data_IF_565305717447
#
_entry.id   IF_565305717447
#
_cell.length_a   1.000
_cell.length_b   1.000
_cell.length_c   1.000
_cell.angle_alpha   90.00
_cell.angle_beta   90.00
_cell.angle_gamma   90.00
#
_symmetry.space_group_name_H-M   'P 1'
#
loop_
_entity.id
_entity.type
_entity.pdbx_description
1 polymer ?
#
# COMPACT_ATOMS: atom_id res chain seq x y z
N UNK A 1 4.50 6.93 -13.35
CA UNK A 1 4.24 8.29 -12.54
C UNK A 1 3.25 7.57 -11.80
N UNK A 2 3.36 8.04 -10.37
CA UNK A 2 2.80 7.47 -9.26
C UNK A 2 1.71 8.76 -9.09
N UNK A 3 0.72 8.33 -9.01
CA UNK A 3 -1.06 8.65 -8.96
C UNK A 3 -1.16 8.61 -7.59
N UNK A 4 -0.19 9.18 -6.74
CA UNK A 4 -0.84 9.14 -5.35
C UNK A 4 -1.40 10.53 -4.63
N UNK A 5 -1.69 11.36 -5.48
CA UNK A 5 -3.02 12.26 -5.34
C UNK A 5 -4.44 11.49 -5.42
N UNK A 6 -4.16 10.96 -6.91
CA UNK A 6 -5.40 9.74 -6.75
C UNK A 6 -6.10 8.76 -6.08
N UNK A 7 -4.66 8.43 -5.36
CA UNK A 7 -5.01 7.14 -4.32
C UNK A 7 -5.04 7.94 -3.33
N UNK A 8 -4.72 8.62 -2.34
CA UNK A 8 -5.32 9.45 -1.58
C UNK A 8 -6.94 9.66 -1.20
N UNK A 9 -7.52 10.47 -2.80
CA UNK A 9 -8.48 10.75 -2.87
C UNK A 9 -9.54 9.47 -2.71
N UNK A 10 -9.00 8.47 -3.20
CA UNK A 10 -9.73 7.14 -3.51
C UNK A 10 -9.76 6.47 -1.47
N UNK A 11 -8.69 6.70 -1.00
CA UNK A 11 -9.18 6.10 -0.03
C UNK A 11 -9.60 7.33 1.17
N UNK A 12 -9.79 7.92 1.12
CA UNK A 12 -10.80 9.12 1.94
C UNK A 12 -11.96 9.13 1.61
N UNK A 13 -12.77 8.41 0.39
CA UNK A 13 -13.92 8.37 -0.18
C UNK A 13 -14.35 6.54 0.74
N UNK A 14 -13.43 5.58 0.45
CA UNK A 14 -13.58 4.60 1.11
C UNK A 14 -13.88 4.85 2.58
N UNK A 15 -12.73 5.59 3.28
CA UNK A 15 -13.19 5.71 4.96
C UNK A 15 -14.24 6.60 5.18
N UNK A 16 -14.76 7.04 4.60
CA UNK A 16 -15.91 7.89 4.39
C UNK A 16 -16.88 6.47 4.34
N UNK A 17 -17.03 5.88 3.64
CA UNK A 17 -18.17 4.83 3.33
C UNK A 17 -18.05 3.72 4.32
N UNK A 18 -16.76 3.44 5.03
CA UNK A 18 -16.90 2.54 5.91
C UNK A 18 -17.21 3.47 7.08
N UNK A 19 -17.22 4.59 7.36
CA UNK A 19 -17.41 5.76 8.88
C UNK A 19 -18.91 5.40 8.68
N UNK A 20 -19.81 5.97 7.51
CA UNK A 20 -21.01 5.49 7.14
C UNK A 20 -21.60 3.91 7.98
N UNK A 21 -21.05 3.29 7.42
CA UNK A 21 -21.50 1.60 8.01
C UNK A 21 -20.91 1.50 9.06
N UNK A 22 -20.35 2.20 9.54
CA UNK A 22 -20.01 1.93 11.34
C UNK A 22 -20.68 3.04 12.05
N UNK A 23 -21.49 3.66 11.38
CA UNK A 23 -22.74 4.63 12.06
C UNK A 23 -23.29 4.27 13.07
N UNK A 24 -23.36 4.50 14.55
CA UNK A 24 -24.74 4.08 15.39
C UNK A 24 -25.72 3.69 14.96
N UNK A 25 -26.67 2.59 15.65
CA UNK A 25 -27.70 2.78 15.77
C UNK A 25 -28.56 3.52 16.05
N UNK A 26 -29.76 4.12 15.26
CA UNK A 26 -30.92 5.02 15.79
C UNK A 26 -31.49 4.34 16.43
N UNK A 27 -32.09 5.15 17.65
CA UNK A 27 -32.97 3.73 18.59
C UNK A 27 -34.15 3.28 18.25
N UNK A 28 -34.89 4.11 17.45
CA UNK A 28 -36.30 3.48 16.56
C UNK A 28 -35.64 2.40 15.76
N UNK A 29 -34.79 1.90 15.18
CA UNK A 29 -34.21 0.73 14.12
C UNK A 29 -34.33 0.27 14.87
N UNK A 30 -33.59 -0.07 16.03
CA UNK A 30 -33.57 -1.27 17.03
C UNK A 30 -35.14 -1.81 17.97
N UNK A 31 -35.99 -1.02 17.56
CA UNK A 31 -37.29 -1.12 17.97
C UNK A 31 -37.83 -1.87 16.85
N UNK A 32 -37.67 -1.64 16.05
CA UNK A 32 -38.07 -2.09 14.65
C UNK A 32 -37.79 -3.74 14.10
N UNK A 33 -36.43 -3.65 14.45
CA UNK A 33 -36.03 -4.79 14.38
C UNK A 33 -36.00 -5.94 15.22
N UNK A 34 -36.32 -5.72 16.91
CA UNK A 34 -36.59 -6.59 17.60
C UNK A 34 -37.99 -7.09 17.64
N UNK A 35 -38.82 -5.90 16.98
CA UNK A 35 -40.41 -6.40 16.81
C UNK A 35 -40.43 -7.60 15.42
N UNK A 36 -39.46 -7.12 14.55
CA UNK A 36 -39.47 -7.81 13.00
C UNK A 36 -38.88 -9.53 13.79
N UNK A 37 -38.22 -9.96 14.69
CA UNK A 37 -37.78 -11.09 15.26
C UNK A 37 -38.56 -11.38 16.05
N UNK A 38 -39.29 -10.74 17.27
CA UNK A 38 -40.66 -11.84 17.22
C UNK A 38 -41.82 -11.85 16.48
N UNK A 39 -41.96 -10.97 15.23
CA UNK A 39 -42.93 -12.00 14.27
C UNK A 39 -42.20 -12.73 14.10
N UNK A 40 -41.26 -13.22 13.63
CA UNK A 40 -40.46 -14.21 13.35
C UNK A 40 -40.16 -15.40 14.32
N UNK A 41 -40.86 -15.19 15.12
CA UNK A 41 -41.28 -16.42 16.31
C UNK A 41 -40.23 -16.36 16.88
N UNK A 42 -39.24 -15.52 17.57
CA UNK A 42 -38.35 -15.41 18.96
C UNK A 42 -38.94 -15.03 19.88
N UNK A 43 -38.75 -15.03 21.27
CA UNK A 43 -39.16 -14.99 22.80
C UNK A 43 -38.30 -13.96 23.14
N UNK A 44 -38.41 -13.08 24.14
CA UNK A 44 -37.90 -11.99 24.65
C UNK A 44 -37.57 -13.40 26.04
N UNK A 45 -35.77 -12.97 26.27
CA UNK A 45 -35.70 -14.02 27.54
C UNK A 45 -36.40 -13.36 28.75
N UNK A 46 -36.58 -14.47 29.29
CA UNK A 46 -37.27 -14.51 31.12
C UNK A 46 -36.39 -13.86 31.84
N UNK A 47 -35.08 -13.85 32.08
CA UNK A 47 -33.86 -13.07 32.23
C UNK A 47 -33.95 -11.54 32.51
N UNK A 48 -34.61 -11.29 31.75
CA UNK A 48 -34.73 -9.64 31.36
C UNK A 48 -36.53 -9.23 32.51
N UNK A 49 -36.23 -8.42 33.45
CA UNK A 49 -37.26 -7.96 34.32
C UNK A 49 -37.59 -7.02 33.99
N UNK A 50 -37.30 -6.26 33.10
CA UNK A 50 -37.55 -4.68 33.20
C UNK A 50 -39.25 -4.67 32.17
N UNK A 51 -39.98 -4.17 32.84
CA UNK A 51 -41.11 -3.76 32.68
C UNK A 51 -41.09 -3.61 30.89
N UNK A 52 -40.56 -2.62 30.10
CA UNK A 52 -40.50 -2.30 28.89
C UNK A 52 -39.29 -3.08 28.46
N UNK A 53 -38.96 -4.40 28.12
CA UNK A 53 -38.00 -5.33 27.69
C UNK A 53 -36.95 -4.35 26.15
N UNK A 54 -38.12 -4.17 25.70
CA UNK A 54 -37.66 -3.30 24.49
C UNK A 54 -36.26 -2.00 24.43
N UNK A 55 -36.78 -1.26 25.92
CA UNK A 55 -36.22 -0.34 25.64
C UNK A 55 -34.44 -0.69 26.69
N UNK A 56 -34.47 -1.93 27.19
CA UNK A 56 -32.93 -2.20 27.71
C UNK A 56 -32.59 -2.91 26.45
N UNK A 57 -33.07 -3.18 25.44
CA UNK A 57 -32.09 -3.51 24.29
C UNK A 57 -31.71 -1.96 23.57
N UNK A 58 -32.54 -1.38 23.53
CA UNK A 58 -32.69 0.28 23.53
C UNK A 58 -30.96 0.52 23.87
N UNK A 59 -31.05 0.95 25.03
CA UNK A 59 -30.09 1.36 26.18
C UNK A 59 -28.73 0.77 25.93
N UNK A 60 -29.09 -0.87 25.60
CA UNK A 60 -27.86 -1.24 25.57
C UNK A 60 -26.92 -1.51 24.33
N UNK A 61 -27.78 -1.65 23.33
CA UNK A 61 -27.16 -1.13 21.89
C UNK A 61 -27.11 0.17 21.06
N UNK A 62 -27.08 0.66 22.41
CA UNK A 62 -26.78 2.46 21.75
C UNK A 62 -25.43 2.69 21.29
N UNK A 63 -25.23 3.18 20.50
CA UNK A 63 -23.71 3.65 20.22
C UNK A 63 -22.65 2.21 19.09
N UNK A 64 -23.91 0.99 19.21
CA UNK A 64 -23.43 -0.53 18.67
C UNK A 64 -23.76 -0.04 16.54
N UNK A 65 -22.58 -0.67 16.46
CA UNK A 65 -22.83 0.06 14.28
C UNK A 65 -24.18 -0.73 14.16
N UNK A 66 -25.08 0.56 13.31
CA UNK A 66 -25.92 -0.30 12.95
C UNK A 66 -25.71 -1.34 11.69
N UNK A 67 -24.71 -1.39 10.81
CA UNK A 67 -24.45 -2.46 10.10
C UNK A 67 -24.03 -3.85 10.45
N UNK A 68 -23.69 -3.92 11.61
CA UNK A 68 -23.28 -4.85 12.60
C UNK A 68 -24.95 -5.70 13.08
N UNK A 69 -25.25 -4.96 13.88
CA UNK A 69 -27.01 -5.16 14.10
C UNK A 69 -27.51 -5.09 12.84
N UNK A 70 -28.06 -5.08 11.75
CA UNK A 70 -28.63 -5.54 10.54
C UNK A 70 -28.05 -6.99 10.28
N UNK A 71 -26.85 -6.98 10.36
CA UNK A 71 -26.02 -8.38 10.04
C UNK A 71 -26.81 -9.33 11.10
N UNK A 72 -26.51 -9.13 12.77
CA UNK A 72 -26.99 -10.03 13.46
C UNK A 72 -28.86 -10.20 13.21
N UNK A 73 -29.20 -9.46 13.42
CA UNK A 73 -30.81 -9.53 12.88
C UNK A 73 -31.08 -10.37 11.61
N UNK A 74 -30.54 -10.55 10.66
CA UNK A 74 -30.83 -11.49 9.65
C UNK A 74 -30.40 -12.31 9.81
N UNK A 75 -28.94 -12.65 10.32
CA UNK A 75 -28.11 -14.46 10.73
C UNK A 75 -29.30 -14.78 12.20
N UNK A 76 -29.40 -14.30 12.62
CA UNK A 76 -30.59 -14.97 13.97
C UNK A 76 -31.72 -15.34 13.08
N UNK A 77 -32.77 -14.75 12.08
CA UNK A 77 -33.33 -15.14 11.02
C UNK A 77 -33.50 -16.16 10.59
N UNK A 78 -31.84 -16.41 9.88
CA UNK A 78 -31.51 -17.29 9.28
C UNK A 78 -30.52 -18.74 10.20
N UNK A 79 -31.07 -18.56 10.91
CA UNK A 79 -30.34 -19.55 12.10
C UNK A 79 -28.45 -19.70 11.87
N UNK A 80 -28.38 -18.78 11.22
CA UNK A 80 -26.58 -19.21 11.43
C UNK A 80 -25.83 -18.90 12.59
N UNK A 81 -26.67 -18.56 13.95
CA UNK A 81 -25.68 -18.88 14.87
C UNK A 81 -25.97 -19.96 15.81
N UNK A 82 -24.89 -20.35 16.09
CA UNK A 82 -24.56 -21.54 16.98
C UNK A 82 -25.18 -21.18 18.54
N UNK A 83 -26.61 -20.38 18.99
CA UNK A 83 -27.10 -20.58 20.00
C UNK A 83 -28.04 -21.81 20.74
N UNK A 84 -27.32 -21.80 22.08
CA UNK A 84 -28.26 -22.96 22.88
C UNK A 84 -29.39 -22.84 22.82
N UNK A 85 -30.68 -21.72 22.95
CA UNK A 85 -31.90 -21.36 22.26
C UNK A 85 -31.84 -20.76 21.17
N UNK A 86 -32.65 -21.67 20.27
CA UNK A 86 -32.51 -20.75 18.65
C UNK A 86 -34.33 -19.90 19.54
N UNK A 87 -34.64 -20.22 20.00
CA UNK A 87 -36.41 -19.85 20.14
C UNK A 87 -35.88 -18.41 21.18
N UNK A 88 -35.43 -17.91 21.42
CA UNK A 88 -34.88 -16.63 22.16
C UNK A 88 -34.21 -15.55 21.88
N UNK A 89 -34.24 -14.78 21.88
CA UNK A 89 -33.25 -13.66 21.20
C UNK A 89 -32.28 -13.77 22.56
N UNK A 90 -30.90 -12.87 21.53
CA UNK A 90 -29.69 -13.21 23.17
C UNK A 90 -30.01 -11.80 23.89
N UNK A 91 -28.96 -11.79 25.00
CA UNK A 91 -29.21 -11.21 26.16
C UNK A 91 -28.74 -9.53 25.20
N UNK A 92 -29.00 -8.74 25.93
CA UNK A 92 -28.93 -7.01 25.09
C UNK A 92 -27.28 -7.24 25.00
N UNK A 93 -26.25 -7.70 26.20
CA UNK A 93 -24.77 -7.82 26.08
C UNK A 93 -24.90 -8.41 24.95
N UNK A 94 -24.85 -9.99 24.54
CA UNK A 94 -24.57 -10.57 24.16
C UNK A 94 -24.96 -10.13 22.85
N UNK A 95 -26.03 -9.73 22.43
CA UNK A 95 -26.30 -8.72 21.25
C UNK A 95 -25.13 -7.82 20.76
N UNK A 96 -25.25 -6.64 21.41
CA UNK A 96 -24.33 -6.15 21.59
C UNK A 96 -22.63 -6.64 21.08
N UNK A 97 -22.57 -7.90 21.73
CA UNK A 97 -21.29 -7.97 21.55
C UNK A 97 -20.90 -9.04 20.23
N UNK A 98 -22.15 -9.79 19.36
CA UNK A 98 -22.18 -9.87 18.46
C UNK A 98 -22.12 -9.11 16.84
N UNK A 99 -22.90 -7.85 17.52
CA UNK A 99 -22.83 -6.84 16.52
C UNK A 99 -21.55 -5.79 16.38
N UNK A 100 -20.77 -6.03 17.50
CA UNK A 100 -19.41 -5.62 17.12
C UNK A 100 -18.58 -6.35 17.06
N UNK A 101 -18.75 -7.62 17.03
CA UNK A 101 -17.74 -8.58 16.22
C UNK A 101 -18.25 -8.82 14.79
N UNK A 102 -19.22 -8.48 14.33
CA UNK A 102 -19.74 -8.61 13.03
C UNK A 102 -19.20 -6.79 12.18
N UNK A 103 -18.67 -6.21 13.05
CA UNK A 103 -18.03 -5.08 12.57
C UNK A 103 -16.38 -5.32 12.56
N UNK A 104 -16.15 -6.13 13.23
CA UNK A 104 -14.42 -6.08 13.47
C UNK A 104 -13.78 -5.96 12.05
N UNK A 105 -13.64 -6.58 11.29
CA UNK A 105 -13.00 -6.42 9.88
C UNK A 105 -13.19 -5.31 9.39
N UNK A 106 -14.54 -4.50 9.22
CA UNK A 106 -14.70 -3.08 8.54
C UNK A 106 -13.70 -1.94 9.64
N UNK A 107 -13.92 -2.33 11.03
CA UNK A 107 -13.00 -1.37 12.14
C UNK A 107 -11.56 -1.36 11.39
N UNK A 108 -11.12 -2.45 11.48
CA UNK A 108 -9.82 -3.10 10.78
C UNK A 108 -9.26 -2.16 9.16
N UNK A 109 -9.99 -2.66 8.44
CA UNK A 109 -9.84 -1.85 7.39
C UNK A 109 -10.21 -0.34 7.27
N UNK A 110 -11.24 0.17 8.11
CA UNK A 110 -11.11 1.39 8.58
C UNK A 110 -9.28 2.19 9.07
N UNK A 111 -8.94 1.26 9.69
CA UNK A 111 -7.87 1.82 10.49
C UNK A 111 -6.61 1.66 9.71
N UNK A 112 -6.64 0.70 8.75
CA UNK A 112 -5.27 0.45 7.83
C UNK A 112 -5.43 1.51 6.73
N UNK A 113 -6.94 1.68 5.86
CA UNK A 113 -6.90 2.89 5.45
C UNK A 113 -6.66 4.32 5.77
N UNK A 114 -6.32 4.40 7.24
CA UNK A 114 -6.57 5.79 8.01
C UNK A 114 -5.25 5.63 8.37
N UNK A 115 -4.06 4.42 8.58
CA UNK A 115 -3.34 4.15 8.67
C UNK A 115 -2.11 4.71 7.42
N UNK A 116 -2.81 4.17 6.44
CA UNK A 116 -2.19 4.20 4.83
C UNK A 116 -2.31 5.86 4.54
N UNK A 117 -3.12 6.40 4.69
CA UNK A 117 -3.30 8.41 4.31
C UNK A 117 -2.60 8.81 5.56
N UNK A 118 -2.12 8.59 6.79
CA UNK A 118 -1.21 8.79 7.67
C UNK A 118 0.04 9.10 6.91
N UNK A 119 0.37 7.89 6.42
CA UNK A 119 1.91 7.79 5.97
C UNK A 119 2.26 8.21 4.96
N UNK A 120 1.15 8.05 4.33
CA UNK A 120 0.92 8.72 2.51
C UNK A 120 1.45 10.11 2.98
N UNK A 121 0.30 11.01 3.96
CA UNK A 121 0.67 12.41 4.54
C UNK A 121 2.01 12.96 4.66
N UNK A 122 2.77 11.68 6.05
CA UNK A 122 4.20 11.89 6.33
C UNK A 122 4.89 12.11 5.24
N UNK A 123 5.22 11.11 4.49
CA UNK A 123 5.65 10.26 3.30
C UNK A 123 6.13 11.94 2.26
N UNK A 124 4.76 12.44 2.07
CA UNK A 124 4.38 14.00 1.64
C UNK A 124 5.31 15.11 2.10
N UNK A 125 4.68 14.93 3.36
CA UNK A 125 5.61 16.01 4.63
C UNK A 125 7.31 15.93 4.61
N UNK A 126 7.97 14.55 3.87
CA UNK A 126 9.06 14.18 4.46
C UNK A 126 9.43 14.40 3.25
N UNK A 127 8.80 14.79 1.80
CA UNK A 127 9.39 15.11 0.80
C UNK A 127 9.95 13.43 -0.25
N UNK A 128 8.79 12.64 -0.03
CA UNK A 128 8.59 11.44 -1.20
C UNK A 128 9.91 10.50 -0.48
N UNK A 129 9.83 9.60 -1.06
CA UNK A 129 11.12 8.53 -0.61
C UNK A 129 12.30 9.14 -0.90
N UNK A 130 13.12 9.26 0.51
CA UNK A 130 14.61 9.51 0.53
C UNK A 130 15.13 8.67 -0.42
N UNK A 131 15.61 8.97 -1.72
CA UNK A 131 16.22 8.39 -2.31
C UNK A 131 17.58 7.99 -1.69
N UNK A 132 17.31 6.19 -1.21
CA UNK A 132 18.65 5.72 -0.62
C UNK A 132 19.01 6.35 0.77
N UNK A 133 19.89 6.06 1.74
CA UNK A 133 20.57 6.33 2.79
C UNK A 133 22.13 7.28 1.98
N UNK A 134 21.86 7.03 0.29
CA UNK A 134 22.65 7.64 -0.52
C UNK A 134 22.31 8.72 -1.20
N UNK A 135 21.73 9.96 -0.82
CA UNK A 135 21.35 10.93 -1.37
C UNK A 135 21.49 11.41 -3.34
N UNK A 136 20.45 11.65 -4.03
CA UNK A 136 20.53 11.19 -5.58
C UNK A 136 22.35 11.66 -6.00
N UNK A 137 23.17 10.48 -5.66
CA UNK A 137 24.63 10.94 -6.10
C UNK A 137 24.62 11.11 -7.13
N UNK A 138 25.30 12.33 -7.52
CA UNK A 138 25.52 13.10 -9.05
C UNK A 138 26.37 12.10 -9.37
N UNK A 139 25.29 11.49 -10.55
CA UNK A 139 25.84 10.37 -11.32
C UNK A 139 27.55 10.31 -12.00
N UNK A 140 27.89 11.61 -12.34
CA UNK A 140 28.72 12.70 -12.97
C UNK A 140 29.64 12.40 -11.46
N UNK A 141 29.54 12.63 -10.79
CA UNK A 141 30.46 12.57 -9.83
C UNK A 141 30.96 11.11 -9.21
N UNK A 142 30.18 10.11 -9.07
CA UNK A 142 29.94 8.58 -9.01
C UNK A 142 31.17 8.20 -10.11
N UNK A 143 31.12 8.34 -11.07
CA UNK A 143 31.46 8.13 -12.59
C UNK A 143 32.89 8.77 -12.55
N UNK A 144 33.10 10.01 -12.19
CA UNK A 144 34.51 10.54 -12.10
C UNK A 144 35.23 10.17 -10.98
N UNK A 145 34.83 9.72 -9.51
CA UNK A 145 35.42 8.96 -8.56
C UNK A 145 36.19 7.65 -9.22
N UNK A 146 34.99 6.85 -10.30
CA UNK A 146 35.46 5.42 -10.73
C UNK A 146 36.44 5.54 -11.29
N UNK A 147 36.33 6.79 -12.01
CA UNK A 147 37.47 7.03 -13.39
C UNK A 147 38.64 6.93 -12.51
N UNK A 148 38.95 8.29 -11.50
CA UNK A 148 40.48 7.73 -11.03
C UNK A 148 40.48 6.72 -10.06
N UNK A 149 39.58 5.80 -9.48
CA UNK A 149 39.88 4.13 -9.27
C UNK A 149 40.49 3.58 -10.48
N UNK A 150 39.90 3.77 -11.74
CA UNK A 150 40.33 2.58 -12.67
C UNK A 150 41.78 3.19 -13.16
N UNK A 151 41.91 4.67 -12.75
CA UNK A 151 43.24 5.21 -13.39
C UNK A 151 44.45 4.33 -12.20
N UNK A 152 44.03 4.39 -10.81
CA UNK A 152 45.01 3.69 -10.10
C UNK A 152 45.11 2.44 -10.13
N UNK A 153 43.90 1.71 -10.79
CA UNK A 153 44.08 0.30 -11.15
C UNK A 153 45.09 0.40 -12.16
N UNK A 154 44.99 1.02 -13.18
CA UNK A 154 46.30 0.92 -14.46
C UNK A 154 45.34 1.23 -15.78
N UNK A 155 44.13 1.29 -15.38
CA UNK A 155 43.59 1.50 -16.81
C UNK A 155 43.38 3.23 -17.30
N UNK A 156 43.74 2.99 -18.44
CA UNK A 156 43.78 3.83 -19.38
C UNK A 156 43.09 4.46 -19.88
N UNK A 157 42.66 6.29 -20.00
CA UNK A 157 41.58 6.75 -21.09
C UNK A 157 41.60 6.43 -22.10
N UNK A 158 40.76 6.15 -23.07
CA UNK A 158 41.15 5.64 -24.97
C UNK A 158 40.44 6.61 -25.59
N UNK A 159 39.19 7.00 -25.09
CA UNK A 159 37.98 7.86 -25.99
C UNK A 159 37.08 8.30 -25.49
N UNK A 160 36.52 9.13 -26.04
CA UNK A 160 34.69 9.93 -25.25
C UNK A 160 33.74 8.82 -26.18
N UNK A 161 32.85 8.67 -25.83
CA UNK A 161 31.74 7.85 -26.49
C UNK A 161 30.69 8.55 -26.25
N UNK A 162 29.66 9.50 -26.74
CA UNK A 162 28.73 9.75 -26.64
C UNK A 162 27.53 8.91 -25.92
N UNK A 163 27.03 7.45 -26.67
CA UNK A 163 26.19 6.49 -26.33
C UNK A 163 26.95 5.29 -25.80
N UNK A 164 25.91 4.75 -25.64
CA UNK A 164 25.80 3.02 -25.37
C UNK A 164 26.52 1.97 -26.08
N UNK A 165 25.31 2.65 -27.58
CA UNK A 165 25.29 1.88 -28.65
C UNK A 165 26.36 1.78 -29.46
N UNK A 166 27.30 3.23 -29.81
CA UNK A 166 28.16 3.47 -30.18
C UNK A 166 29.65 2.65 -29.60
N UNK A 167 29.87 2.55 -27.99
CA UNK A 167 30.74 2.07 -27.65
C UNK A 167 30.32 0.29 -27.60
N UNK A 168 29.14 -0.19 -28.06
CA UNK A 168 28.85 -1.63 -27.69
C UNK A 168 29.06 -2.18 -29.42
N UNK A 169 29.20 -0.69 -30.14
CA UNK A 169 29.37 -1.12 -31.96
C UNK A 169 30.70 -0.88 -31.98
N UNK A 170 31.72 -0.38 -30.93
CA UNK A 170 32.90 -0.06 -31.03
C UNK A 170 33.61 -1.79 -30.94
N UNK A 171 33.44 -2.49 -29.55
CA UNK A 171 33.44 -3.54 -29.06
C UNK A 171 33.50 -4.62 -30.21
N UNK A 172 32.25 -4.58 -31.27
CA UNK A 172 32.18 -5.48 -32.69
C UNK A 172 33.04 -5.71 -33.09
N UNK A 173 33.43 -3.89 -33.69
CA UNK A 173 34.20 -3.62 -34.72
C UNK A 173 35.70 -3.84 -34.31
N UNK A 174 36.05 -4.20 -32.71
CA UNK A 174 37.46 -4.16 -32.22
C UNK A 174 37.98 -2.99 -32.16
N UNK A 175 37.84 -1.96 -32.06
CA UNK A 175 37.94 -0.42 -32.04
C UNK A 175 38.40 0.02 -30.82
N UNK A 176 37.96 -0.90 -29.78
CA UNK A 176 38.05 -0.89 -27.91
C UNK A 176 39.07 -1.78 -27.42
N UNK A 177 40.15 -1.56 -26.71
CA UNK A 177 40.98 -2.76 -26.22
C UNK A 177 40.28 -3.78 -25.40
N UNK A 178 40.92 -4.93 -25.31
CA UNK A 178 39.86 -5.82 -24.15
C UNK A 178 40.00 -5.77 -22.98
N UNK A 179 38.69 -5.38 -22.42
CA UNK A 179 38.38 -5.06 -21.39
C UNK A 179 38.17 -3.16 -20.80
N UNK A 180 37.88 -2.90 -21.87
CA UNK A 180 37.66 -1.54 -22.00
C UNK A 180 35.99 -1.65 -21.44
N UNK A 181 35.86 -0.55 -20.31
CA UNK A 181 34.67 -0.04 -19.53
C UNK A 181 34.09 1.19 -20.06
N UNK A 182 33.15 1.52 -20.21
CA UNK A 182 32.83 2.98 -20.46
C UNK A 182 31.82 3.41 -19.10
N UNK A 183 32.15 4.63 -18.43
CA UNK A 183 31.68 5.26 -17.98
C UNK A 183 30.83 6.69 -18.47
N UNK A 184 29.24 5.62 -18.61
CA UNK A 184 28.25 6.54 -19.59
C UNK A 184 27.60 7.80 -19.27
N UNK A 185 27.76 7.85 -17.48
CA UNK A 185 27.67 9.60 -16.73
C UNK A 185 28.81 10.75 -17.09
N UNK A 186 29.72 10.02 -17.73
CA UNK A 186 30.94 11.10 -18.23
C UNK A 186 31.03 10.72 -19.74
N UNK A 187 30.48 9.75 -20.48
CA UNK A 187 30.99 9.53 -21.93
C UNK A 187 32.37 8.91 -22.05
N UNK A 188 32.84 8.54 -20.98
CA UNK A 188 34.03 7.97 -21.10
C UNK A 188 34.00 6.85 -21.44
N UNK A 189 35.18 6.18 -22.37
CA UNK A 189 35.78 4.70 -22.26
C UNK A 189 37.19 4.73 -21.32
N UNK A 190 37.42 3.54 -20.79
CA UNK A 190 38.76 3.47 -20.25
C UNK A 190 39.19 2.19 -20.58
N UNK A 191 40.53 1.54 -21.03
CA UNK A 191 41.01 0.13 -21.18
C UNK A 191 41.73 0.11 -19.93
N UNK A 192 42.35 -1.47 -20.34
CA UNK A 192 43.89 -1.54 -19.53
C UNK A 192 44.70 -1.22 -19.69
N UNK A 193 45.96 -0.72 -19.17
CA UNK A 193 46.83 0.19 -19.57
C UNK A 193 47.82 -0.79 -20.02
N UNK A 194 47.58 -2.24 -20.52
CA UNK A 194 48.49 -2.84 -21.55
C UNK A 194 47.53 -3.17 -22.72
N UNK A 195 48.22 -2.22 -23.99
CA UNK A 195 48.52 -2.47 -24.73
C UNK A 195 48.57 -1.09 -25.89
N UNK A 196 49.88 -0.72 -26.46
CA UNK A 196 50.60 0.00 -27.54
C UNK A 196 49.68 -0.63 -28.20
N UNK A 197 49.37 -0.52 -29.07
CA UNK A 197 49.11 -0.61 -30.82
C UNK A 197 48.56 0.24 -31.59
N UNK A 198 49.23 1.67 -31.97
CA UNK A 198 48.85 2.12 -32.93
C UNK A 198 48.21 1.91 -33.86
N UNK A 199 46.81 1.92 -34.26
CA UNK A 199 46.44 1.66 -35.35
C UNK A 199 47.00 2.69 -36.41
N UNK A 200 48.06 2.76 -37.33
CA UNK A 200 48.18 3.71 -38.42
C UNK A 200 47.29 4.16 -39.41
N UNK A 201 47.06 5.20 -39.54
CA UNK A 201 46.17 5.75 -40.29
C UNK A 201 47.13 5.38 -41.89
N UNK A 202 46.15 4.55 -42.57
CA UNK A 202 46.74 4.03 -43.93
C UNK A 202 45.68 5.49 -44.80
N UNK A 203 46.52 6.56 -44.78
CA UNK A 203 46.27 7.16 -45.67
C UNK A 203 46.49 6.67 -47.43
N UNK A 204 45.52 6.52 -47.81
CA UNK A 204 44.84 6.39 -49.08
C UNK A 204 44.14 7.48 -49.73
N UNK A 205 44.72 7.76 -51.02
CA UNK A 205 44.07 8.48 -51.87
C UNK A 205 43.31 10.06 -52.13
N UNK A 206 44.56 10.88 -52.31
CA UNK A 206 43.80 11.53 -53.03
C UNK A 206 45.62 11.92 -54.28
N UNK A 207 45.29 11.64 -55.91
CA UNK A 207 46.37 11.60 -56.56
C UNK A 207 46.16 10.79 -57.77
#
# INVERSE_FOLDING_TARGET
MTNLPARLSTLQSEISALTDKLSPCGVDEVGKCIASLMDAGMMIPASIQAEDPIEEYRIALKGVPLHGLRTVFVRLKRGEYDLPNRSFLPIPSEMAAMANLECRSLREERMRASEMIKAGRENAAFGGPRMSRYGLKDLRITQEERARELAAQGFAFVAECQSHDEFANGCKKRRWPLGATHLWAINQVWAPGIVKQSVQEAQADAA
#
